data_IF_945392723290
#
_entry.id   IF_945392723290
#
_cell.length_a   1.000
_cell.length_b   1.000
_cell.length_c   1.000
_cell.angle_alpha   90.00
_cell.angle_beta   90.00
_cell.angle_gamma   90.00
#
_symmetry.space_group_name_H-M   'P 1'
#
loop_
_entity.id
_entity.type
_entity.pdbx_description
1 polymer ?
#
# COMPACT_ATOMS: atom_id res chain seq x y z
N UNK A 1 11.98 -29.30 -31.71
CA UNK A 1 11.05 -28.43 -31.57
C UNK A 1 11.96 -27.25 -31.12
N UNK A 2 12.57 -26.19 -31.47
CA UNK A 2 13.37 -25.32 -30.63
C UNK A 2 11.82 -24.26 -29.87
N UNK A 3 12.37 -24.26 -28.95
CA UNK A 3 11.64 -23.40 -28.09
C UNK A 3 11.31 -21.59 -28.48
N UNK A 4 10.08 -21.46 -29.26
CA UNK A 4 10.36 -20.16 -29.82
C UNK A 4 9.83 -18.92 -28.79
N UNK A 5 10.15 -17.82 -29.00
CA UNK A 5 9.73 -16.87 -27.95
C UNK A 5 7.90 -16.95 -27.04
N UNK A 6 7.60 -17.07 -28.73
CA UNK A 6 6.00 -17.13 -28.18
C UNK A 6 5.06 -18.36 -27.18
N UNK A 7 6.42 -19.10 -27.28
CA UNK A 7 5.38 -20.61 -26.39
C UNK A 7 6.12 -20.41 -24.79
N UNK A 8 6.53 -19.53 -24.25
CA UNK A 8 6.97 -18.71 -22.94
C UNK A 8 5.19 -18.58 -22.13
N UNK A 9 5.55 -19.05 -20.87
CA UNK A 9 4.17 -18.59 -20.35
C UNK A 9 4.63 -16.79 -19.98
N UNK A 10 3.12 -16.22 -19.80
CA UNK A 10 3.08 -15.02 -20.31
C UNK A 10 3.85 -14.02 -19.04
N UNK A 11 3.99 -14.49 -18.16
CA UNK A 11 5.19 -14.29 -16.78
C UNK A 11 6.81 -13.94 -17.05
N UNK A 12 6.96 -15.15 -17.79
CA UNK A 12 8.39 -15.16 -18.14
C UNK A 12 8.68 -14.31 -19.56
N UNK A 13 7.52 -14.43 -20.49
CA UNK A 13 7.82 -13.53 -21.35
C UNK A 13 7.84 -12.12 -21.19
N UNK A 14 7.04 -11.49 -20.57
CA UNK A 14 6.86 -10.21 -19.50
C UNK A 14 8.55 -9.59 -18.94
N UNK A 15 8.97 -10.33 -18.42
CA UNK A 15 10.16 -10.32 -17.42
C UNK A 15 11.53 -10.48 -18.85
N UNK A 16 11.16 -11.07 -19.76
CA UNK A 16 12.28 -11.16 -20.81
C UNK A 16 12.15 -9.98 -21.46
N UNK A 17 10.56 -9.20 -21.95
CA UNK A 17 10.46 -8.03 -22.45
C UNK A 17 11.18 -6.86 -22.12
N UNK A 18 11.01 -6.74 -20.16
CA UNK A 18 11.09 -5.64 -19.46
C UNK A 18 12.74 -5.42 -19.09
N UNK A 19 13.70 -6.86 -19.47
CA UNK A 19 15.17 -6.27 -19.36
C UNK A 19 15.24 -6.01 -21.12
N UNK A 20 14.32 -6.25 -21.67
CA UNK A 20 14.43 -5.52 -23.84
C UNK A 20 14.78 -4.64 -24.51
N UNK A 21 13.41 -4.30 -23.33
CA UNK A 21 12.78 -2.94 -23.69
C UNK A 21 12.88 -1.45 -22.95
N UNK A 22 13.62 -0.64 -23.23
CA UNK A 22 14.19 0.20 -22.11
C UNK A 22 12.74 0.73 -21.69
N UNK A 23 11.60 0.78 -21.85
CA UNK A 23 10.50 1.49 -21.29
C UNK A 23 9.05 0.51 -21.27
N UNK A 24 9.66 -0.93 -20.95
CA UNK A 24 8.68 -1.10 -20.80
C UNK A 24 9.14 -1.93 -19.15
N UNK A 25 8.30 -0.96 -18.34
CA UNK A 25 8.24 -1.46 -16.93
C UNK A 25 6.61 -2.45 -16.99
N UNK A 26 6.93 -3.74 -16.33
CA UNK A 26 5.53 -4.28 -15.62
C UNK A 26 4.84 -3.52 -14.52
N UNK A 27 4.31 -2.95 -14.63
CA UNK A 27 3.39 -1.73 -13.48
C UNK A 27 2.75 -2.94 -12.64
N UNK A 28 3.72 -3.98 -11.74
CA UNK A 28 3.23 -4.73 -11.03
C UNK A 28 3.28 -4.01 -9.44
N UNK A 29 3.20 -2.98 -9.84
CA UNK A 29 3.05 -2.07 -8.46
C UNK A 29 1.85 -1.58 -8.45
N UNK A 30 0.90 -2.13 -7.30
CA UNK A 30 -0.70 -1.98 -6.67
C UNK A 30 -0.74 -0.80 -6.77
N UNK A 31 -1.17 -0.18 -8.08
CA UNK A 31 -1.17 1.13 -8.36
C UNK A 31 -2.56 1.69 -7.19
N UNK A 32 -1.89 2.49 -6.22
CA UNK A 32 -3.20 2.88 -4.91
C UNK A 32 -3.68 3.09 -5.19
N UNK A 33 -5.25 2.59 -5.28
CA UNK A 33 -6.71 3.00 -5.42
C UNK A 33 -6.49 3.51 -4.43
N UNK A 34 -7.14 5.27 -4.86
CA UNK A 34 -7.70 6.41 -4.28
C UNK A 34 -8.69 6.20 -4.69
N UNK A 35 -9.69 6.25 -3.18
CA UNK A 35 -11.68 6.55 -4.08
C UNK A 35 -11.96 7.62 -4.46
N UNK A 36 -12.76 7.32 -5.39
CA UNK A 36 -13.14 8.36 -6.38
C UNK A 36 -13.87 9.24 -5.85
N UNK A 37 -13.54 9.99 -5.00
CA UNK A 37 -14.01 10.22 -4.00
C UNK A 37 -15.46 11.83 -4.69
N UNK A 38 -14.88 11.70 -5.84
CA UNK A 38 -15.33 13.44 -6.69
C UNK A 38 -16.58 12.41 -7.60
N UNK A 39 -16.29 11.12 -8.06
CA UNK A 39 -17.52 10.22 -8.38
C UNK A 39 -18.40 10.10 -7.76
N UNK A 40 -17.71 9.63 -6.47
CA UNK A 40 -18.88 8.83 -5.60
C UNK A 40 -19.79 9.62 -5.26
N UNK A 41 -19.62 11.15 -4.86
CA UNK A 41 -20.18 12.20 -4.53
C UNK A 41 -21.43 12.29 -5.32
N UNK A 42 -20.78 12.12 -6.84
CA UNK A 42 -21.82 12.49 -7.95
C UNK A 42 -22.72 11.05 -7.67
N UNK A 43 -22.44 9.95 -7.49
CA UNK A 43 -23.33 8.69 -7.38
C UNK A 43 -24.31 9.14 -5.97
N UNK A 44 -23.38 9.44 -5.02
CA UNK A 44 -24.52 9.54 -3.99
C UNK A 44 -25.71 10.91 -3.59
N UNK A 45 -25.92 11.23 -5.17
CA UNK A 45 -26.84 12.61 -5.35
C UNK A 45 -27.78 12.04 -6.11
N UNK A 46 -27.63 10.76 -6.22
CA UNK A 46 -28.63 10.10 -7.03
C UNK A 46 -29.72 9.72 -6.29
N UNK A 47 -29.66 9.43 -5.59
CA UNK A 47 -30.99 9.03 -3.96
C UNK A 47 -30.43 8.51 -3.00
N UNK A 48 -31.16 8.97 -1.63
CA UNK A 48 -31.11 8.55 -0.32
C UNK A 48 -30.61 7.71 -0.33
N UNK A 49 -30.97 6.49 -0.91
CA UNK A 49 -30.94 5.32 -0.38
C UNK A 49 -29.30 5.29 -1.23
N UNK A 50 -28.49 5.57 -2.09
CA UNK A 50 -27.79 5.59 -3.13
C UNK A 50 -26.35 6.26 -1.80
N UNK A 51 -26.66 7.53 -1.10
CA UNK A 51 -26.01 8.28 -0.17
C UNK A 51 -25.57 7.23 1.22
N UNK A 52 -26.76 7.18 1.29
CA UNK A 52 -26.14 5.81 2.59
C UNK A 52 -25.15 4.54 2.31
N UNK A 53 -25.69 4.21 0.85
CA UNK A 53 -24.97 2.99 0.26
C UNK A 53 -23.38 3.40 0.22
N UNK A 54 -23.30 4.75 -0.36
CA UNK A 54 -22.18 5.01 -0.45
C UNK A 54 -20.64 5.56 0.58
N UNK A 55 -21.69 5.98 1.86
CA UNK A 55 -21.17 6.27 3.20
C UNK A 55 -20.65 4.65 3.68
N UNK A 56 -21.27 3.64 3.67
CA UNK A 56 -21.71 2.55 4.36
C UNK A 56 -19.57 1.80 3.49
N UNK A 57 -19.66 2.15 2.13
CA UNK A 57 -18.84 1.66 1.44
C UNK A 57 -17.87 2.65 1.51
N UNK A 58 -17.62 3.93 1.64
CA UNK A 58 -16.51 5.08 2.01
C UNK A 58 -15.58 4.66 3.94
N UNK A 59 -16.91 4.37 4.16
CA UNK A 59 -16.75 3.94 5.29
C UNK A 59 -15.85 2.25 6.26
N UNK A 60 -15.98 1.53 5.27
CA UNK A 60 -15.91 0.24 5.06
C UNK A 60 -14.35 0.30 4.49
N UNK A 61 -14.17 0.98 3.49
CA UNK A 61 -12.84 1.35 3.01
C UNK A 61 -11.73 1.75 4.14
N UNK A 62 -12.11 3.06 4.54
CA UNK A 62 -11.34 3.69 5.43
C UNK A 62 -11.23 2.56 7.38
N UNK A 63 -12.01 1.81 7.12
CA UNK A 63 -12.00 0.41 8.44
C UNK A 63 -10.57 -0.26 7.73
N UNK A 64 -10.63 -0.58 6.75
CA UNK A 64 -9.97 -1.68 6.40
C UNK A 64 -8.50 -1.11 5.04
N UNK A 65 -8.50 0.00 5.22
CA UNK A 65 -6.90 0.83 5.08
C UNK A 65 -6.18 1.60 6.33
N UNK A 66 -5.37 1.31 6.82
CA UNK A 66 -4.14 1.56 7.16
C UNK A 66 -3.41 2.42 7.01
N UNK A 67 -2.91 3.38 7.60
CA UNK A 67 -1.61 4.27 6.77
C UNK A 67 -0.89 4.42 8.40
N UNK A 68 0.46 3.63 8.75
CA UNK A 68 1.33 3.49 9.62
C UNK A 68 2.81 4.44 9.13
N UNK A 69 2.89 5.97 10.07
CA UNK A 69 3.65 6.30 10.06
C UNK A 69 5.29 6.11 10.78
N UNK A 70 6.21 5.67 10.07
CA UNK A 70 6.98 5.66 10.83
C UNK A 70 7.78 6.10 11.66
N UNK A 71 7.38 7.65 11.69
CA UNK A 71 8.00 8.22 12.89
C UNK A 71 6.91 8.21 14.44
N UNK A 72 6.16 7.37 14.21
CA UNK A 72 5.04 7.67 15.67
C UNK A 72 5.09 5.98 15.88
N UNK A 73 5.85 5.36 16.57
CA UNK A 73 5.39 3.65 16.67
C UNK A 73 4.64 3.35 18.04
N UNK A 74 4.21 4.50 18.20
CA UNK A 74 3.44 4.16 19.34
C UNK A 74 1.93 3.91 18.81
N UNK A 75 1.72 4.01 17.44
CA UNK A 75 0.42 3.33 16.83
C UNK A 75 0.57 1.92 16.44
N UNK A 76 1.77 1.38 16.73
CA UNK A 76 1.78 0.00 16.82
C UNK A 76 1.06 -0.44 18.02
N UNK A 77 0.98 -0.39 19.35
CA UNK A 77 -0.02 -0.96 19.87
C UNK A 77 -1.30 -1.45 19.43
N UNK A 78 -2.23 -0.26 18.83
CA UNK A 78 -3.89 -0.71 18.32
C UNK A 78 -3.60 -1.47 17.31
N UNK A 79 -2.66 -1.95 16.70
CA UNK A 79 -2.60 -3.37 15.43
C UNK A 79 -3.42 -4.26 15.71
N UNK A 80 -3.37 -5.28 16.69
CA UNK A 80 -3.90 -6.38 17.48
C UNK A 80 -5.01 -6.52 17.67
N UNK A 81 -5.98 -4.90 17.84
CA UNK A 81 -7.06 -4.54 17.88
C UNK A 81 -7.82 -4.64 16.46
N UNK A 82 -7.09 -4.33 15.69
CA UNK A 82 -7.63 -3.88 14.35
C UNK A 82 -7.28 -4.76 13.35
N UNK A 83 -6.06 -5.41 13.33
CA UNK A 83 -5.88 -6.19 12.58
C UNK A 83 -6.42 -7.24 11.81
N UNK A 84 -7.13 -7.94 12.14
CA UNK A 84 -8.11 -8.56 11.38
C UNK A 84 -8.93 -7.82 10.44
N UNK A 85 -8.97 -6.45 10.61
CA UNK A 85 -10.05 -6.02 9.34
C UNK A 85 -9.37 -5.09 8.49
N UNK A 86 -8.18 -4.81 8.57
CA UNK A 86 -7.26 -4.43 8.23
C UNK A 86 -6.51 -5.12 6.59
N UNK A 87 -6.66 -4.90 4.98
CA UNK A 87 -6.88 -5.36 3.76
C UNK A 87 -5.98 -4.37 3.24
N UNK A 88 -5.53 -2.75 3.32
CA UNK A 88 -4.64 -2.40 2.89
C UNK A 88 -3.73 -1.86 3.65
N UNK A 89 -2.30 -1.76 4.01
CA UNK A 89 -1.17 -1.51 4.71
C UNK A 89 -0.76 -0.33 3.96
N UNK A 90 -0.51 0.39 4.43
CA UNK A 90 0.32 1.60 3.49
C UNK A 90 1.38 2.49 4.83
N UNK A 91 2.64 2.54 4.46
CA UNK A 91 4.09 2.73 5.01
C UNK A 91 4.40 4.33 4.33
N UNK A 92 4.49 5.14 5.64
CA UNK A 92 4.42 6.32 4.93
C UNK A 92 5.96 6.55 5.79
N UNK A 93 7.10 7.70 5.40
CA UNK A 93 7.87 8.16 6.34
C UNK A 93 7.84 9.58 6.79
N UNK A 94 7.42 10.55 7.05
CA UNK A 94 7.33 12.10 7.33
C UNK A 94 8.76 12.64 6.91
N UNK A 95 9.07 12.87 5.76
CA UNK A 95 10.15 14.11 5.69
C UNK A 95 10.95 15.10 6.82
N UNK A 96 9.67 15.73 7.31
CA UNK A 96 9.78 16.64 8.16
C UNK A 96 10.10 16.28 9.35
N UNK A 97 9.91 14.48 10.10
CA UNK A 97 11.04 13.85 11.12
C UNK A 97 11.85 13.19 10.91
N UNK A 98 12.22 12.31 9.67
CA UNK A 98 12.91 11.81 9.08
C UNK A 98 14.72 12.58 8.96
N UNK A 99 14.19 14.05 8.63
CA UNK A 99 15.66 15.20 8.73
C UNK A 99 16.20 15.73 10.06
N UNK A 100 15.39 15.10 10.94
CA UNK A 100 15.66 15.35 12.51
C UNK A 100 16.66 14.39 13.30
N UNK A 101 16.73 13.01 12.45
CA UNK A 101 17.00 11.64 12.09
C UNK A 101 19.17 11.99 11.57
N UNK A 102 19.04 13.06 11.27
CA UNK A 102 20.45 13.02 9.98
C UNK A 102 21.38 13.39 11.08
N UNK A 103 21.65 13.32 12.30
CA UNK A 103 22.68 14.11 12.83
C UNK A 103 23.81 13.19 13.89
N UNK A 104 22.58 12.51 14.65
CA UNK A 104 22.96 11.30 15.27
C UNK A 104 23.13 9.93 15.02
N UNK A 105 23.69 8.96 15.08
CA UNK A 105 23.63 7.77 15.10
C UNK A 105 22.06 7.42 15.85
N UNK A 106 20.96 7.79 15.37
CA UNK A 106 19.74 7.13 16.41
C UNK A 106 19.19 5.70 15.66
N UNK A 107 18.92 4.84 16.45
CA UNK A 107 18.62 3.48 15.83
C UNK A 107 17.15 3.95 14.95
N UNK A 108 17.33 3.42 13.58
CA UNK A 108 15.86 3.14 12.73
C UNK A 108 15.09 3.04 13.88
N UNK A 109 13.85 3.32 13.81
CA UNK A 109 12.85 2.41 14.80
C UNK A 109 11.84 1.59 14.63
N UNK A 110 12.95 0.25 14.92
CA UNK A 110 12.71 -0.92 14.74
C UNK A 110 11.39 -1.29 14.85
N UNK A 111 10.57 -1.02 13.79
CA UNK A 111 8.72 -1.80 13.62
C UNK A 111 9.08 -3.06 13.54
N UNK A 112 8.49 -3.99 14.50
CA UNK A 112 8.00 -5.34 14.60
C UNK A 112 7.00 -5.63 13.75
N UNK A 113 8.03 -5.66 12.69
CA UNK A 113 7.13 -6.28 11.25
C UNK A 113 6.06 -7.81 11.71
N UNK A 114 6.45 -8.52 12.31
CA UNK A 114 6.09 -9.58 12.87
C UNK A 114 4.98 -9.56 13.65
N UNK A 115 4.74 -8.64 14.81
CA UNK A 115 3.37 -8.00 15.58
C UNK A 115 2.63 -7.29 14.59
N UNK A 116 3.36 -6.42 13.70
CA UNK A 116 2.18 -5.57 12.77
C UNK A 116 1.68 -7.14 11.35
N UNK A 117 2.08 -7.51 11.09
CA UNK A 117 1.78 -8.44 9.56
C UNK A 117 0.89 -9.94 10.56
N UNK A 118 1.34 -9.90 11.58
CA UNK A 118 1.07 -10.95 12.25
C UNK A 118 -0.48 -11.12 12.72
N UNK A 119 -0.83 -9.55 13.11
CA UNK A 119 -2.30 -9.37 13.39
C UNK A 119 -3.34 -8.93 12.31
N UNK A 120 -2.62 -8.90 11.12
CA UNK A 120 -3.01 -8.73 9.74
C UNK A 120 -3.75 -9.77 9.01
N UNK A 121 -4.17 -10.98 9.18
CA UNK A 121 -4.75 -12.03 8.51
C UNK A 121 -5.43 -11.96 7.40
N UNK A 122 -5.75 -11.09 7.11
CA UNK A 122 -6.64 -10.47 6.33
C UNK A 122 -5.83 -9.64 4.92
N UNK A 123 -4.55 -9.46 5.68
CA UNK A 123 -4.01 -8.11 4.57
C UNK A 123 -3.69 -8.43 2.94
N UNK A 124 -4.20 -8.18 2.06
CA UNK A 124 -4.08 -7.80 0.46
C UNK A 124 -3.26 -7.26 -0.31
N UNK A 125 -2.91 -6.06 0.68
CA UNK A 125 -1.98 -4.80 0.04
C UNK A 125 -0.86 -4.29 1.63
N UNK A 126 0.26 -4.47 0.70
CA UNK A 126 1.09 -3.34 1.37
C UNK A 126 1.89 -2.77 0.62
N UNK A 127 1.61 -1.11 0.76
CA UNK A 127 2.00 -0.19 0.28
C UNK A 127 3.51 0.37 1.04
N UNK A 128 5.19 0.31 0.70
CA UNK A 128 6.35 0.98 1.17
C UNK A 128 6.60 1.97 0.25
N UNK A 129 5.95 2.50 -1.16
CA UNK A 129 6.50 3.25 -1.48
C UNK A 129 6.68 4.73 -1.43
N UNK A 130 6.20 4.58 -0.04
CA UNK A 130 6.11 6.41 0.37
C UNK A 130 7.42 6.50 1.05
N UNK A 131 8.11 5.60 1.48
CA UNK A 131 9.10 5.06 2.34
C UNK A 131 10.62 5.57 1.55
N UNK A 132 10.86 6.78 1.24
CA UNK A 132 12.01 7.54 0.76
C UNK A 132 13.50 6.53 1.85
N UNK A 133 13.68 5.37 0.94
CA UNK A 133 14.93 4.69 1.54
C UNK A 133 16.42 5.97 0.93
N UNK A 134 16.73 6.48 2.00
CA UNK A 134 18.27 7.49 1.86
C UNK A 134 19.02 6.04 1.07
N UNK A 135 19.00 6.42 -0.01
CA UNK A 135 20.59 5.43 -0.59
C UNK A 135 21.57 6.92 -0.78
N UNK A 136 22.52 5.76 -0.08
CA UNK A 136 23.72 6.05 0.58
C UNK A 136 24.48 7.54 0.00
#
# INVERSE_FOLDING_TARGET
MMPTLPCLPPSLLAYILEFALPCFTQDLAPQSPSLPLKQLKDVALVSKNMLGGIQTLVDDYRAATCRLDVAEPDSIDQFPARGPTIRDLRVQCNPSICHFLGTEKVETPTINWDIVLGSMAGLKRLDLGQIRWSCS
#
